data_IF_057970836973
#
_entry.id   IF_057970836973
#
_cell.length_a   1.000
_cell.length_b   1.000
_cell.length_c   1.000
_cell.angle_alpha   90.00
_cell.angle_beta   90.00
_cell.angle_gamma   90.00
#
_symmetry.space_group_name_H-M   'P 1'
#
loop_
_entity.id
_entity.type
_entity.pdbx_description
1 polymer ?
#
# COMPACT_ATOMS: atom_id res chain seq x y z
N UNK A 1 13.88 -11.66 -11.55
CA UNK A 1 14.77 -11.13 -12.48
C UNK A 1 14.02 -9.96 -13.36
N UNK A 2 14.49 -8.38 -13.35
CA UNK A 2 14.00 -7.10 -13.76
C UNK A 2 15.10 -7.12 -15.16
N UNK A 3 14.32 -7.35 -16.02
CA UNK A 3 14.18 -6.50 -17.42
C UNK A 3 13.67 -5.21 -18.15
N UNK A 4 14.47 -4.67 -18.66
CA UNK A 4 14.07 -3.44 -19.28
C UNK A 4 13.88 -3.02 -20.12
N UNK A 5 12.83 -2.55 -20.63
CA UNK A 5 12.00 -2.52 -22.05
C UNK A 5 12.26 -1.40 -22.24
N UNK A 6 12.41 -0.87 -23.61
CA UNK A 6 13.12 0.30 -23.84
C UNK A 6 12.58 0.70 -25.41
N UNK A 7 12.27 2.25 -25.82
CA UNK A 7 11.99 2.71 -27.11
C UNK A 7 11.00 2.06 -27.80
N UNK A 8 11.06 1.87 -28.81
CA UNK A 8 9.62 1.21 -29.50
C UNK A 8 9.70 -0.12 -29.90
N UNK A 9 8.75 -1.51 -29.78
CA UNK A 9 8.84 -2.47 -29.66
C UNK A 9 7.94 -2.76 -31.25
N UNK A 10 8.22 -3.17 -32.61
CA UNK A 10 7.25 -3.25 -33.82
C UNK A 10 7.52 -4.49 -34.58
N UNK A 11 7.21 -4.56 -35.81
CA UNK A 11 7.29 -5.43 -36.92
C UNK A 11 9.20 -5.44 -37.19
N UNK A 12 9.45 -4.10 -36.90
CA UNK A 12 11.11 -3.70 -37.38
C UNK A 12 12.25 -4.89 -36.61
N UNK A 13 11.52 -4.62 -35.03
CA UNK A 13 12.71 -4.67 -34.50
C UNK A 13 12.17 -5.82 -33.38
N UNK A 14 11.21 -6.53 -33.72
CA UNK A 14 10.54 -7.62 -32.43
C UNK A 14 11.44 -8.68 -32.70
N UNK A 15 11.96 -9.27 -33.92
CA UNK A 15 12.66 -10.55 -33.60
C UNK A 15 14.07 -10.12 -33.01
N UNK A 16 14.68 -9.59 -32.74
CA UNK A 16 15.81 -8.98 -32.29
C UNK A 16 15.29 -8.92 -30.91
N UNK A 17 14.89 -7.93 -29.81
CA UNK A 17 13.89 -7.94 -29.04
C UNK A 17 13.93 -8.98 -28.17
N UNK A 18 13.47 -9.80 -29.16
CA UNK A 18 12.66 -11.18 -28.52
C UNK A 18 14.16 -12.42 -28.18
N UNK A 19 15.11 -12.01 -29.33
CA UNK A 19 16.76 -12.60 -29.26
C UNK A 19 17.20 -12.20 -27.55
N UNK A 20 17.19 -10.86 -27.62
CA UNK A 20 18.03 -10.40 -26.76
C UNK A 20 17.11 -11.12 -25.49
N UNK A 21 15.97 -10.59 -25.06
CA UNK A 21 15.22 -11.48 -24.48
C UNK A 21 15.66 -12.92 -23.72
N UNK A 22 15.25 -13.77 -24.34
CA UNK A 22 15.82 -15.18 -24.37
C UNK A 22 17.35 -15.17 -24.11
N UNK A 23 18.24 -14.59 -24.51
CA UNK A 23 19.69 -14.14 -23.96
C UNK A 23 19.58 -14.35 -22.66
N UNK A 24 18.86 -12.86 -22.22
CA UNK A 24 18.99 -12.39 -20.38
C UNK A 24 17.82 -12.93 -20.18
N UNK A 25 17.29 -14.00 -20.60
CA UNK A 25 16.39 -15.20 -19.65
C UNK A 25 17.23 -16.16 -19.53
N UNK A 26 17.59 -16.91 -20.37
CA UNK A 26 18.32 -18.04 -20.12
C UNK A 26 19.14 -18.88 -19.26
N UNK A 27 18.54 -20.26 -19.29
CA UNK A 27 18.70 -20.75 -17.50
C UNK A 27 18.22 -20.39 -16.35
N UNK A 28 17.43 -18.70 -16.70
CA UNK A 28 16.88 -18.70 -14.99
C UNK A 28 15.49 -18.87 -15.17
N UNK A 29 15.44 -20.05 -13.60
CA UNK A 29 14.44 -20.02 -12.84
C UNK A 29 13.90 -19.56 -11.81
N UNK A 30 12.58 -18.74 -12.32
CA UNK A 30 12.08 -17.70 -11.44
C UNK A 30 11.42 -16.31 -11.85
N UNK A 31 10.70 -15.61 -10.88
CA UNK A 31 9.83 -14.60 -11.93
C UNK A 31 10.44 -13.33 -12.33
N UNK A 32 9.74 -13.11 -13.44
CA UNK A 32 10.58 -12.75 -14.67
C UNK A 32 9.94 -11.49 -14.38
N UNK A 33 10.46 -10.08 -14.34
CA UNK A 33 9.50 -8.85 -14.26
C UNK A 33 10.41 -7.90 -15.51
N UNK A 34 9.36 -7.27 -16.08
CA UNK A 34 9.14 -7.00 -17.58
C UNK A 34 9.31 -5.36 -16.97
N UNK A 35 10.69 -4.74 -16.84
CA UNK A 35 10.40 -2.97 -16.37
C UNK A 35 9.96 -1.77 -17.80
N UNK A 36 8.61 -2.01 -17.81
CA UNK A 36 8.13 -0.68 -19.13
C UNK A 36 8.19 0.35 -19.00
N UNK A 37 8.94 1.14 -17.73
CA UNK A 37 9.56 2.46 -17.80
C UNK A 37 9.94 2.84 -18.99
N UNK A 38 10.83 2.17 -19.73
CA UNK A 38 11.56 3.05 -20.77
C UNK A 38 10.76 2.72 -22.39
N UNK A 39 9.54 1.78 -22.36
CA UNK A 39 8.63 1.40 -23.52
C UNK A 39 8.01 2.73 -23.46
N UNK A 40 7.79 3.19 -25.19
CA UNK A 40 7.21 4.26 -25.33
C UNK A 40 5.79 3.68 -26.55
N UNK A 41 6.47 2.73 -27.05
CA UNK A 41 4.90 1.65 -27.57
C UNK A 41 5.61 0.48 -28.01
N UNK A 42 4.25 -0.54 -27.85
CA UNK A 42 4.71 -1.64 -28.39
C UNK A 42 3.17 -1.93 -29.57
N UNK A 43 3.72 -2.59 -30.78
CA UNK A 43 2.68 -2.98 -31.98
C UNK A 43 2.45 -5.16 -31.57
N UNK A 44 1.59 -5.42 -32.52
CA UNK A 44 1.07 -6.12 -32.71
C UNK A 44 2.42 -7.88 -32.64
N UNK A 45 3.41 -6.93 -33.45
CA UNK A 45 4.66 -7.82 -33.62
C UNK A 45 5.47 -7.91 -32.10
N UNK A 46 5.22 -7.18 -31.24
CA UNK A 46 6.05 -6.79 -29.74
C UNK A 46 5.18 -7.63 -29.31
N UNK A 47 3.59 -7.74 -28.76
CA UNK A 47 2.86 -8.63 -28.31
C UNK A 47 2.98 -10.15 -28.29
N UNK A 48 3.51 -10.37 -29.62
CA UNK A 48 3.95 -11.63 -29.85
C UNK A 48 5.14 -11.57 -28.82
N UNK A 49 5.78 -11.21 -28.92
CA UNK A 49 7.31 -11.56 -27.96
C UNK A 49 6.48 -11.98 -26.71
N UNK A 50 6.00 -10.08 -26.16
CA UNK A 50 5.53 -11.19 -24.50
C UNK A 50 4.98 -12.12 -24.55
N UNK A 51 4.01 -13.04 -25.04
CA UNK A 51 3.20 -13.70 -25.27
C UNK A 51 4.28 -15.44 -24.91
N UNK A 52 5.16 -14.92 -25.94
CA UNK A 52 5.98 -16.09 -25.96
C UNK A 52 7.28 -16.34 -24.44
N UNK A 53 7.26 -15.44 -24.07
CA UNK A 53 8.26 -14.87 -23.13
C UNK A 53 7.71 -15.47 -22.30
N UNK A 54 6.03 -15.19 -21.60
CA UNK A 54 5.51 -15.45 -20.89
C UNK A 54 4.55 -17.05 -20.82
N UNK A 55 4.66 -17.34 -22.03
CA UNK A 55 4.81 -18.66 -22.52
C UNK A 55 5.81 -19.36 -21.81
N UNK A 56 6.93 -19.16 -21.66
CA UNK A 56 8.05 -20.39 -21.27
C UNK A 56 8.38 -20.10 -19.97
N UNK A 57 7.63 -18.73 -19.65
CA UNK A 57 7.96 -18.57 -18.09
C UNK A 57 6.39 -17.72 -17.83
N UNK A 58 5.67 -18.78 -16.95
CA UNK A 58 4.22 -17.97 -16.72
C UNK A 58 4.03 -17.27 -15.24
N UNK A 59 5.23 -16.63 -14.56
CA UNK A 59 5.33 -16.31 -13.27
C UNK A 59 5.76 -14.55 -14.10
N UNK A 60 5.62 -14.51 -15.82
CA UNK A 60 6.39 -12.95 -15.76
C UNK A 60 5.29 -12.16 -15.70
N UNK A 61 5.67 -11.01 -15.33
CA UNK A 61 4.59 -10.05 -14.89
C UNK A 61 5.40 -8.26 -15.96
N UNK A 62 4.53 -7.62 -15.73
CA UNK A 62 5.42 -6.51 -16.75
C UNK A 62 4.72 -4.89 -15.57
N UNK A 63 5.75 -4.18 -15.63
CA UNK A 63 5.62 -2.93 -14.38
C UNK A 63 6.01 -1.59 -14.91
N UNK A 64 5.84 -0.52 -14.55
CA UNK A 64 5.43 1.23 -15.23
C UNK A 64 5.33 1.18 -16.22
N UNK A 65 4.24 0.33 -16.96
CA UNK A 65 3.71 0.83 -17.95
C UNK A 65 3.23 2.38 -17.96
N UNK A 66 3.86 3.48 -19.28
CA UNK A 66 2.53 4.33 -19.65
C UNK A 66 1.91 4.33 -19.87
N UNK A 67 0.83 5.08 -19.67
CA UNK A 67 -0.88 4.96 -19.95
C UNK A 67 -1.46 4.46 -20.91
N UNK A 68 -0.67 5.15 -22.09
CA UNK A 68 -0.78 4.63 -23.45
C UNK A 68 -0.03 3.20 -23.89
N UNK A 69 0.79 2.96 -23.10
CA UNK A 69 1.05 1.53 -23.79
C UNK A 69 0.61 0.46 -22.47
N UNK A 70 -0.04 0.86 -21.26
CA UNK A 70 -1.04 -0.03 -20.82
C UNK A 70 -2.17 0.10 -21.40
N UNK A 71 -2.55 0.94 -21.86
CA UNK A 71 -4.33 0.64 -22.83
C UNK A 71 -3.48 -0.57 -24.24
N UNK A 72 -2.58 0.02 -24.71
CA UNK A 72 -2.68 -1.14 -25.65
C UNK A 72 -2.74 -3.00 -25.27
N UNK A 73 -1.77 -3.32 -24.47
CA UNK A 73 -2.19 -4.24 -23.03
C UNK A 73 -3.51 -4.65 -23.09
N UNK A 74 -4.37 -3.49 -22.36
CA UNK A 74 -5.42 -3.39 -21.96
C UNK A 74 -7.20 -4.13 -22.93
N UNK A 75 -6.42 -3.23 -24.18
CA UNK A 75 -7.50 -3.34 -25.34
C UNK A 75 -6.95 -4.73 -25.95
N UNK A 76 -6.09 -5.34 -26.17
CA UNK A 76 -5.05 -6.19 -26.51
C UNK A 76 -5.69 -7.60 -25.42
N UNK A 77 -6.09 -7.07 -24.27
CA UNK A 77 -7.03 -8.80 -23.42
C UNK A 77 -5.46 -9.17 -22.47
N UNK A 78 -4.30 -8.80 -22.41
CA UNK A 78 -2.93 -8.77 -21.79
C UNK A 78 -3.33 -8.67 -20.14
N UNK A 79 -4.16 -7.73 -19.93
CA UNK A 79 -4.31 -7.07 -18.15
C UNK A 79 -4.97 -8.68 -17.72
N UNK A 80 -5.86 -9.24 -18.84
CA UNK A 80 -6.48 -10.45 -18.22
C UNK A 80 -5.92 -11.84 -18.35
N UNK A 81 -4.79 -11.52 -18.86
CA UNK A 81 -4.00 -12.96 -18.57
C UNK A 81 -2.63 -12.99 -18.05
N UNK A 82 -2.33 -11.77 -17.88
CA UNK A 82 -1.41 -11.58 -16.96
C UNK A 82 -1.23 -10.17 -15.70
N UNK A 83 0.03 -10.14 -14.79
CA UNK A 83 -0.02 -8.93 -14.68
C UNK A 83 0.62 -7.83 -14.89
N UNK A 84 0.30 -6.97 -15.11
CA UNK A 84 0.36 -5.96 -15.82
C UNK A 84 0.11 -4.74 -14.44
N UNK A 85 1.10 -3.52 -14.20
CA UNK A 85 0.70 -2.29 -13.38
C UNK A 85 1.06 -0.88 -14.68
N UNK A 86 0.10 -0.15 -14.21
CA UNK A 86 0.55 1.02 -14.60
C UNK A 86 2.12 1.77 -13.75
N UNK A 87 2.51 2.55 -14.47
CA UNK A 87 3.01 3.67 -13.99
C UNK A 87 2.55 4.29 -12.77
N UNK A 88 3.43 4.09 -11.45
CA UNK A 88 2.73 5.99 -10.85
C UNK A 88 2.82 7.27 -11.50
N UNK A 89 1.65 8.09 -11.14
CA UNK A 89 1.85 9.40 -11.46
C UNK A 89 2.84 10.10 -10.71
N UNK A 90 3.97 10.62 -11.73
CA UNK A 90 5.19 11.61 -10.99
C UNK A 90 4.53 12.90 -10.57
N UNK A 91 4.61 13.29 -9.55
CA UNK A 91 3.94 14.60 -8.80
C UNK A 91 5.30 15.31 -8.06
N UNK A 92 5.54 17.01 -8.12
CA UNK A 92 6.27 17.61 -7.36
C UNK A 92 5.64 17.86 -6.16
N UNK A 93 6.40 18.17 -4.90
CA UNK A 93 5.89 18.41 -3.91
C UNK A 93 6.52 19.56 -3.56
N UNK A 94 7.66 20.36 -4.48
CA UNK A 94 8.10 21.94 -3.87
C UNK A 94 7.52 22.55 -4.08
N UNK A 95 7.41 23.28 -3.27
CA UNK A 95 6.71 24.78 -2.64
C UNK A 95 5.08 24.41 -2.45
N UNK A 96 5.05 23.13 -1.63
CA UNK A 96 3.60 22.28 -0.95
C UNK A 96 3.44 22.83 0.36
N UNK A 97 2.46 23.15 1.22
CA UNK A 97 2.53 23.43 2.85
C UNK A 97 2.75 22.22 3.58
N UNK A 98 3.64 22.17 4.23
CA UNK A 98 3.61 20.79 5.26
C UNK A 98 2.86 20.76 6.19
N UNK A 99 1.72 20.16 6.10
CA UNK A 99 0.58 19.62 6.98
C UNK A 99 0.82 18.87 8.46
N UNK A 100 1.52 18.35 8.33
CA UNK A 100 1.98 17.36 9.05
C UNK A 100 3.50 16.51 9.38
N UNK A 101 4.13 15.85 9.99
CA UNK A 101 5.32 15.06 10.00
C UNK A 101 4.89 14.08 11.40
N UNK A 102 5.22 12.88 10.82
CA UNK A 102 4.66 11.38 11.39
C UNK A 102 6.57 10.81 11.29
N UNK A 103 6.51 9.62 12.14
CA UNK A 103 7.59 8.38 11.86
C UNK A 103 7.99 8.13 10.60
N UNK A 104 6.99 7.81 10.01
CA UNK A 104 7.19 7.50 8.65
C UNK A 104 7.20 7.97 7.27
N UNK A 105 6.58 9.13 7.72
CA UNK A 105 6.49 10.36 6.10
C UNK A 105 5.95 11.82 6.52
N UNK A 106 6.16 12.81 5.78
CA UNK A 106 5.57 13.84 6.05
C UNK A 106 4.37 14.27 5.08
N UNK A 107 3.37 14.75 5.59
CA UNK A 107 2.41 15.03 5.04
C UNK A 107 2.45 16.42 4.00
N UNK A 108 1.93 16.78 2.82
CA UNK A 108 2.14 17.92 2.34
C UNK A 108 0.79 18.05 1.37
N UNK A 109 0.00 19.23 1.24
CA UNK A 109 -0.95 19.58 0.76
C UNK A 109 -0.38 20.43 -0.40
N UNK A 110 -1.08 19.14 -1.76
CA UNK A 110 -0.74 19.29 -3.14
C UNK A 110 -1.69 20.57 -3.61
N UNK A 111 -3.20 20.53 -3.37
CA UNK A 111 -4.29 21.30 -3.50
C UNK A 111 -5.19 21.71 -2.54
N UNK A 112 -6.27 22.51 -2.48
CA UNK A 112 -7.14 22.97 -1.93
C UNK A 112 -7.64 21.39 -1.12
N UNK A 113 -8.02 20.59 -2.01
CA UNK A 113 -9.11 19.39 -1.51
C UNK A 113 -7.69 18.03 -1.15
N UNK A 114 -6.65 17.75 -1.60
CA UNK A 114 -6.15 17.01 -1.56
C UNK A 114 -4.28 16.96 -1.05
N UNK A 115 -4.11 15.92 -0.35
CA UNK A 115 -2.82 16.12 0.75
C UNK A 115 -2.33 14.73 0.25
N UNK A 116 -0.61 14.62 0.37
CA UNK A 116 0.16 12.95 0.05
C UNK A 116 0.97 13.14 1.58
N UNK A 117 0.46 12.04 2.09
CA UNK A 117 1.80 11.44 3.25
C UNK A 117 2.62 10.91 1.97
N UNK A 118 3.72 11.28 1.85
CA UNK A 118 5.47 11.44 1.32
C UNK A 118 5.90 10.43 2.34
N UNK A 119 6.31 9.07 2.37
CA UNK A 119 6.95 8.02 2.94
C UNK A 119 8.54 8.61 2.90
N UNK A 120 9.03 8.07 3.76
CA UNK A 120 10.82 8.88 3.90
C UNK A 120 11.75 7.30 3.35
N UNK A 121 11.07 6.32 3.13
CA UNK A 121 11.68 5.40 2.84
C UNK A 121 11.51 4.75 1.44
N UNK A 122 12.42 4.80 0.21
CA UNK A 122 12.15 4.38 -1.21
C UNK A 122 11.73 3.12 -1.14
N UNK A 123 11.79 2.16 -0.54
CA UNK A 123 11.19 0.31 -0.54
C UNK A 123 9.86 0.64 0.24
N UNK A 124 9.07 1.86 0.28
CA UNK A 124 7.57 2.17 1.20
C UNK A 124 6.51 1.32 0.35
N UNK A 125 6.53 0.81 -1.09
CA UNK A 125 6.02 1.10 -1.68
C UNK A 125 4.93 -0.59 -1.37
N UNK A 126 5.36 -1.35 -1.01
CA UNK A 126 4.71 -2.68 -0.79
C UNK A 126 3.75 -2.47 0.70
N UNK A 127 4.58 -1.68 1.65
CA UNK A 127 4.14 -1.13 3.02
C UNK A 127 2.46 -0.52 2.32
N UNK A 128 2.79 0.46 1.59
CA UNK A 128 1.59 1.58 1.23
C UNK A 128 0.78 1.08 0.48
N UNK A 129 0.97 -0.22 -0.49
CA UNK A 129 -0.11 -1.03 -1.04
C UNK A 129 -0.78 -1.93 0.11
N UNK A 130 -0.25 -2.38 0.84
CA UNK A 130 -0.50 -3.10 2.15
C UNK A 130 -1.82 -2.20 2.87
N UNK A 131 -0.94 -0.75 3.25
CA UNK A 131 -1.74 -0.10 3.99
C UNK A 131 -3.41 0.40 3.32
N UNK A 132 -3.15 0.23 2.58
CA UNK A 132 -4.55 0.86 1.45
C UNK A 132 -5.33 0.15 0.97
N UNK A 133 -4.80 -1.64 1.09
CA UNK A 133 -5.85 -2.43 0.98
C UNK A 133 -6.37 -2.80 2.62
N UNK A 134 -6.00 -2.34 3.50
CA UNK A 134 -6.33 -2.61 4.82
C UNK A 134 -7.16 -1.91 5.35
N UNK A 135 -6.99 -0.22 4.78
CA UNK A 135 -7.68 0.66 5.08
C UNK A 135 -9.43 0.55 3.98
N UNK A 136 -9.13 0.22 2.59
CA UNK A 136 -10.42 -0.04 1.88
C UNK A 136 -11.23 -1.14 2.31
N UNK A 137 -10.63 -2.49 3.02
CA UNK A 137 -11.31 -3.51 3.44
C UNK A 137 -11.94 -3.03 4.77
N UNK A 138 -11.11 -2.29 5.54
CA UNK A 138 -11.86 -1.84 6.84
C UNK A 138 -13.21 -0.94 6.31
N UNK A 139 -13.40 -0.05 5.33
CA UNK A 139 -13.97 1.02 5.03
C UNK A 139 -15.45 -0.20 3.94
N UNK A 140 -15.12 -0.96 3.19
CA UNK A 140 -16.38 -2.19 2.99
C UNK A 140 -17.37 -2.71 4.21
N UNK A 141 -15.89 -3.14 5.65
CA UNK A 141 -16.89 -3.48 6.81
C UNK A 141 -17.72 -2.31 7.14
N UNK A 142 -17.83 -1.18 6.68
CA UNK A 142 -18.76 0.21 7.28
C UNK A 142 -17.82 0.29 8.53
N UNK A 143 -16.27 0.50 8.55
CA UNK A 143 -15.12 1.12 9.96
C UNK A 143 -15.05 2.73 9.42
N UNK A 144 -15.42 3.76 10.08
CA UNK A 144 -15.35 4.91 9.39
C UNK A 144 -13.97 5.06 8.94
N UNK A 145 -13.43 5.04 7.97
CA UNK A 145 -11.55 5.33 8.36
C UNK A 145 -11.72 6.23 6.55
N UNK A 146 -10.56 6.68 6.65
CA UNK A 146 -9.80 7.40 5.59
C UNK A 146 -9.37 6.63 4.80
N UNK A 147 -9.52 6.75 3.42
CA UNK A 147 -9.20 5.93 2.42
C UNK A 147 -8.36 6.63 1.46
N UNK A 148 -6.95 6.31 1.03
CA UNK A 148 -6.00 6.43 0.04
C UNK A 148 -6.44 6.47 -1.34
N UNK A 149 -6.80 7.17 -1.63
CA UNK A 149 -7.42 6.82 -2.99
C UNK A 149 -6.47 6.58 -4.82
N UNK A 150 -5.06 7.07 -4.45
CA UNK A 150 -4.04 7.16 -5.06
C UNK A 150 -2.67 6.56 -4.44
N UNK A 151 -1.88 6.44 -5.26
CA UNK A 151 -0.52 6.25 -5.17
C UNK A 151 0.25 7.19 -5.77
N UNK A 152 1.18 7.85 -5.68
CA UNK A 152 1.96 9.06 -6.15
C UNK A 152 3.83 8.59 -6.55
N UNK A 153 4.57 8.84 -6.86
CA UNK A 153 5.85 8.95 -7.34
C UNK A 153 6.22 10.46 -6.86
N UNK A 154 7.23 10.64 -5.99
CA UNK A 154 8.23 11.89 -5.66
C UNK A 154 9.70 11.49 -5.64
N UNK A 155 10.07 12.14 -7.20
CA UNK A 155 11.43 11.33 -6.80
C UNK A 155 11.72 10.16 -6.90
N UNK A 156 12.34 9.22 -6.07
CA UNK A 156 12.45 8.16 -5.84
C UNK A 156 11.67 7.63 -4.45
N UNK A 157 10.74 8.56 -4.08
CA UNK A 157 10.17 8.33 -3.04
C UNK A 157 8.50 7.89 -3.59
N UNK A 158 8.09 7.32 -2.67
CA UNK A 158 6.35 7.05 -2.55
C UNK A 158 5.55 7.65 -1.84
N UNK A 159 4.05 8.30 -1.88
CA UNK A 159 3.44 8.84 -1.52
C UNK A 159 2.14 8.29 -1.77
N UNK A 160 0.93 8.55 -0.97
CA UNK A 160 -0.28 8.14 -0.46
C UNK A 160 -1.08 9.18 -0.79
N UNK A 161 -2.06 9.15 -1.39
CA UNK A 161 -3.10 10.60 -1.72
C UNK A 161 -4.47 10.50 -1.17
N UNK A 162 -4.43 11.58 -0.09
CA UNK A 162 -5.76 11.57 0.33
C UNK A 162 -6.69 12.73 0.30
N UNK A 163 -7.80 12.65 0.58
CA UNK A 163 -8.93 13.75 0.09
C UNK A 163 -8.54 14.57 1.73
N UNK A 164 -8.31 15.76 1.77
CA UNK A 164 -8.12 16.87 2.35
C UNK A 164 -8.91 16.49 3.33
N UNK A 165 -9.32 16.47 4.81
CA UNK A 165 -10.15 16.26 5.49
C UNK A 165 -9.86 17.22 6.26
N UNK A 166 -11.25 18.24 6.66
CA UNK A 166 -11.30 19.44 7.03
C UNK A 166 -11.83 19.17 8.57
N UNK A 167 -10.65 18.30 9.02
CA UNK A 167 -11.33 17.66 10.40
C UNK A 167 -9.64 17.98 11.28
N UNK A 168 -10.12 17.80 12.63
CA UNK A 168 -8.96 17.99 13.89
C UNK A 168 -8.85 16.42 14.54
N UNK A 169 -7.96 15.88 15.20
CA UNK A 169 -7.76 14.64 15.86
C UNK A 169 -8.22 14.96 17.34
N UNK A 170 -9.23 13.88 17.98
CA UNK A 170 -9.05 14.42 19.40
C UNK A 170 -7.86 15.08 20.40
N UNK A 171 -6.60 14.60 19.86
CA UNK A 171 -5.73 15.25 20.41
C UNK A 171 -5.63 16.78 20.36
N UNK A 172 -5.60 17.43 19.29
CA UNK A 172 -5.85 18.61 18.75
C UNK A 172 -6.88 19.04 19.46
N UNK A 173 -8.12 18.65 18.85
CA UNK A 173 -9.69 18.78 20.23
C UNK A 173 -9.57 19.29 21.55
N UNK A 174 -8.82 18.42 22.08
CA UNK A 174 -8.39 18.23 23.60
C UNK A 174 -7.72 19.37 23.83
N UNK A 175 -6.75 19.59 22.95
CA UNK A 175 -5.42 20.66 23.70
C UNK A 175 -6.63 22.06 23.47
N UNK A 176 -7.38 22.49 22.35
CA UNK A 176 -8.44 23.66 22.46
C UNK A 176 -9.44 23.57 22.89
N UNK A 177 -9.58 23.00 24.53
CA UNK A 177 -10.46 22.77 25.33
C UNK A 177 -11.68 21.90 25.18
N UNK A 178 -11.74 21.33 24.07
CA UNK A 178 -12.79 20.37 23.97
C UNK A 178 -13.00 18.93 25.25
N UNK A 179 -14.57 18.69 25.27
CA UNK A 179 -15.16 18.07 26.43
C UNK A 179 -14.24 16.74 26.49
N UNK A 180 -13.50 15.95 27.37
CA UNK A 180 -12.54 14.88 27.39
C UNK A 180 -13.51 13.50 27.75
N UNK A 181 -14.61 13.99 28.27
CA UNK A 181 -15.37 12.96 28.89
C UNK A 181 -16.33 12.74 27.95
N UNK A 182 -16.75 13.30 26.73
CA UNK A 182 -17.64 13.60 25.48
C UNK A 182 -16.38 12.91 24.38
N UNK A 183 -15.53 12.83 23.88
CA UNK A 183 -14.36 12.36 23.43
C UNK A 183 -13.97 11.39 23.37
N UNK A 184 -13.61 10.70 24.89
CA UNK A 184 -13.58 9.13 25.52
C UNK A 184 -15.11 8.66 25.02
N UNK A 185 -15.89 9.58 25.33
CA UNK A 185 -17.17 8.24 25.09
C UNK A 185 -16.90 7.88 23.28
N UNK A 186 -17.33 8.93 23.02
CA UNK A 186 -17.21 8.86 20.76
C UNK A 186 -15.98 7.66 20.67
N UNK A 187 -14.88 8.23 21.28
CA UNK A 187 -13.64 6.88 21.15
C UNK A 187 -14.38 5.86 21.58
N UNK A 188 -15.03 4.97 22.69
CA UNK A 188 -15.33 4.12 22.69
C UNK A 188 -16.67 3.71 22.04
N UNK A 189 -17.36 4.31 21.66
CA UNK A 189 -18.42 3.94 20.73
C UNK A 189 -17.71 3.51 19.39
N UNK A 190 -16.42 4.36 18.84
CA UNK A 190 -15.56 3.66 17.27
C UNK A 190 -15.57 2.23 17.90
N UNK A 191 -14.37 1.95 19.20
CA UNK A 191 -14.38 0.53 19.61
C UNK A 191 -15.07 -0.38 19.55
N UNK A 192 -16.73 0.20 19.76
CA UNK A 192 -17.39 -0.61 19.90
C UNK A 192 -17.94 -0.79 18.41
N UNK A 193 -17.55 0.01 17.64
CA UNK A 193 -17.88 -0.71 15.92
C UNK A 193 -16.73 -1.48 15.86
N UNK A 194 -15.52 -1.15 15.57
CA UNK A 194 -14.23 -2.09 15.57
C UNK A 194 -14.53 -3.64 16.03
N UNK A 195 -14.71 -3.89 17.66
CA UNK A 195 -14.47 -4.68 18.33
C UNK A 195 -15.85 -5.87 17.69
N UNK A 196 -17.00 -5.27 16.92
CA UNK A 196 -17.97 -6.01 16.62
C UNK A 196 -18.14 -6.12 15.37
N UNK A 197 -17.12 -5.92 14.82
CA UNK A 197 -17.06 -6.23 13.30
C UNK A 197 -16.08 -7.73 13.12
N UNK A 198 -16.86 -9.18 12.64
CA UNK A 198 -16.18 -9.96 12.59
C UNK A 198 -15.95 -10.34 10.74
N UNK A 199 -14.72 -10.96 10.95
CA UNK A 199 -13.90 -11.25 9.96
C UNK A 199 -13.95 -12.98 9.90
N UNK A 200 -13.84 -13.42 8.35
CA UNK A 200 -13.78 -14.81 8.04
C UNK A 200 -12.46 -14.72 8.36
N UNK A 201 -11.83 -15.81 8.52
CA UNK A 201 -10.21 -16.41 8.35
C UNK A 201 -9.21 -16.20 7.51
N UNK A 202 -8.36 -15.17 7.71
CA UNK A 202 -7.52 -14.85 6.59
C UNK A 202 -8.02 -13.67 5.75
N UNK A 203 -8.96 -12.77 5.64
CA UNK A 203 -9.51 -11.51 5.15
C UNK A 203 -8.32 -10.63 5.47
N UNK A 204 -8.10 -10.31 6.68
CA UNK A 204 -7.17 -9.10 7.61
C UNK A 204 -5.94 -10.03 8.01
N UNK A 205 -4.68 -9.73 8.07
CA UNK A 205 -3.44 -10.28 9.26
C UNK A 205 -3.62 -10.39 10.60
N UNK A 206 -3.49 -12.12 11.19
CA UNK A 206 -3.71 -12.02 12.48
C UNK A 206 -2.34 -11.17 13.97
N UNK A 207 -3.34 -10.38 14.27
CA UNK A 207 -2.44 -9.57 14.96
C UNK A 207 -1.29 -10.49 16.26
N UNK A 208 -2.18 -11.51 16.53
CA UNK A 208 -1.78 -12.05 17.67
C UNK A 208 -0.15 -13.15 16.89
N UNK A 209 -0.12 -13.97 16.02
CA UNK A 209 0.75 -14.19 15.37
C UNK A 209 1.86 -13.18 14.78
N UNK A 210 1.64 -11.60 14.38
CA UNK A 210 2.44 -10.98 14.67
C UNK A 210 2.92 -10.65 15.38
N UNK A 211 2.76 -10.34 16.71
CA UNK A 211 2.91 -10.04 18.16
C UNK A 211 4.01 -10.96 18.24
N UNK A 212 3.56 -12.33 17.84
CA UNK A 212 4.42 -13.89 18.45
C UNK A 212 5.74 -13.51 17.67
N UNK A 213 5.68 -13.32 16.79
CA UNK A 213 6.81 -12.96 15.58
C UNK A 213 7.66 -11.58 16.72
N UNK A 214 7.18 -10.73 16.69
CA UNK A 214 7.78 -9.66 17.58
C UNK A 214 8.36 -10.09 18.64
N UNK A 215 7.89 -10.91 19.66
CA UNK A 215 7.91 -11.61 20.67
C UNK A 215 9.92 -12.59 20.77
N UNK A 216 9.35 -13.46 19.50
CA UNK A 216 10.60 -14.18 19.27
C UNK A 216 12.16 -13.50 18.33
N UNK A 217 11.88 -12.37 17.67
CA UNK A 217 12.80 -11.24 17.20
C UNK A 217 13.48 -10.16 18.58
N UNK A 218 12.67 -10.11 19.49
CA UNK A 218 12.91 -9.71 20.64
C UNK A 218 14.16 -10.74 21.92
N UNK A 219 13.67 -12.07 21.42
CA UNK A 219 13.85 -12.94 22.60
C UNK A 219 15.15 -12.57 22.97
N UNK A 220 16.61 -12.57 21.75
CA UNK A 220 18.12 -12.12 21.94
C UNK A 220 17.98 -11.39 22.94
N UNK A 221 17.38 -10.46 23.26
CA UNK A 221 17.22 -8.86 24.08
C UNK A 221 16.85 -8.80 25.34
N UNK A 222 16.21 -9.91 25.90
CA UNK A 222 15.24 -10.08 27.07
C UNK A 222 15.99 -11.70 27.83
N UNK A 223 15.29 -11.35 29.21
CA UNK A 223 16.22 -11.99 30.11
C UNK A 223 15.11 -13.65 29.86
N UNK A 224 15.14 -14.84 29.83
CA UNK A 224 14.67 -15.74 29.76
C UNK A 224 13.06 -15.39 30.97
N UNK A 225 13.17 -15.07 32.11
CA UNK A 225 11.86 -14.88 32.87
C UNK A 225 11.19 -13.81 32.02
N UNK A 226 11.59 -12.81 31.38
CA UNK A 226 10.93 -11.75 30.74
C UNK A 226 10.43 -12.47 29.26
N UNK A 227 11.02 -13.21 29.02
CA UNK A 227 10.71 -13.91 27.32
C UNK A 227 9.19 -14.37 27.65
N UNK A 228 9.27 -15.74 28.85
CA UNK A 228 8.51 -16.24 28.87
C UNK A 228 7.11 -15.75 29.69
N UNK A 229 7.42 -14.14 30.37
CA UNK A 229 5.79 -13.59 30.82
C UNK A 229 5.46 -12.95 29.50
N UNK A 230 6.60 -12.47 28.67
CA UNK A 230 5.89 -12.13 27.40
C UNK A 230 4.69 -12.83 26.43
N UNK A 231 5.76 -14.21 26.12
CA UNK A 231 4.93 -15.41 25.44
C UNK A 231 3.73 -15.69 26.10
N UNK A 232 3.84 -15.69 27.42
CA UNK A 232 2.69 -16.49 28.33
C UNK A 232 0.95 -14.79 27.94
N UNK A 233 1.78 -13.90 28.74
CA UNK A 233 0.44 -12.69 28.04
C UNK A 233 0.00 -12.91 26.73
N UNK A 234 0.80 -13.00 25.63
CA UNK A 234 0.49 -13.43 24.21
C UNK A 234 -0.76 -14.35 23.95
N UNK A 235 -0.01 -15.45 24.05
CA UNK A 235 -0.54 -16.90 23.77
C UNK A 235 -1.99 -17.08 25.04
N UNK A 236 -1.93 -16.33 26.33
CA UNK A 236 -2.90 -16.22 26.89
C UNK A 236 -4.91 -15.61 26.44
N UNK A 237 -4.23 -14.75 25.74
CA UNK A 237 -5.05 -13.77 24.78
C UNK A 237 -6.13 -14.34 24.18
N UNK A 238 -7.30 -14.87 24.28
CA UNK A 238 -8.37 -15.57 23.62
C UNK A 238 -8.09 -15.35 21.97
N UNK A 239 -8.12 -16.17 21.25
CA UNK A 239 -8.21 -16.03 19.86
C UNK A 239 -9.74 -15.55 19.72
N UNK A 240 -10.16 -14.88 18.68
CA UNK A 240 -11.11 -14.09 17.70
C UNK A 240 -10.91 -13.55 16.59
N UNK A 241 -11.92 -14.00 15.78
CA UNK A 241 -11.90 -13.03 14.55
C UNK A 241 -12.91 -11.94 14.41
N UNK A 242 -12.83 -11.36 15.52
CA UNK A 242 -13.38 -9.66 15.61
C UNK A 242 -12.14 -8.89 14.95
N UNK A 243 -12.38 -7.60 14.55
CA UNK A 243 -11.39 -6.56 13.70
C UNK A 243 -10.82 -5.66 14.76
N UNK A 244 -9.22 -5.54 14.73
CA UNK A 244 -8.66 -4.47 15.51
C UNK A 244 -7.98 -3.52 14.51
N UNK A 245 -7.93 -2.13 14.96
CA UNK A 245 -7.01 -1.45 14.35
C UNK A 245 -5.49 -1.39 14.47
N UNK A 246 -4.69 -1.78 15.70
CA UNK A 246 -3.80 -2.31 15.60
C UNK A 246 -3.03 -1.31 16.33
N UNK A 247 -3.20 0.39 16.26
CA UNK A 247 -3.14 1.46 16.80
C UNK A 247 -3.91 2.66 16.85
N UNK A 248 -4.78 1.99 18.08
CA UNK A 248 -6.08 2.60 18.61
C UNK A 248 -5.46 4.17 19.34
N UNK A 249 -5.65 5.25 18.97
CA UNK A 249 -5.39 6.24 19.65
C UNK A 249 -5.77 7.93 19.22
N UNK A 250 -6.14 9.06 20.09
CA UNK A 250 -6.79 10.29 19.85
C UNK A 250 -6.12 10.65 18.82
N UNK A 251 -4.62 10.81 18.45
CA UNK A 251 -4.18 11.09 17.25
C UNK A 251 -4.84 10.69 16.01
N UNK A 252 -5.43 9.36 15.52
CA UNK A 252 -5.81 8.47 14.86
C UNK A 252 -7.57 8.69 15.11
N UNK A 253 -7.96 9.50 15.69
CA UNK A 253 -9.22 9.67 15.40
C UNK A 253 -8.92 11.34 14.90
N UNK A 254 -9.54 11.48 13.94
CA UNK A 254 -10.14 12.81 13.42
C UNK A 254 -11.68 13.06 13.08
N UNK A 255 -12.31 15.06 13.88
CA UNK A 255 -13.39 14.81 13.80
C UNK A 255 -13.87 15.64 12.57
N UNK A 256 -14.76 15.89 12.13
CA UNK A 256 -15.32 16.16 11.08
C UNK A 256 -16.72 16.42 10.63
N UNK A 257 -17.59 17.91 11.36
CA UNK A 257 -18.92 18.16 11.09
C UNK A 257 -19.83 16.81 11.44
N UNK A 258 -19.47 16.22 13.15
CA UNK A 258 -20.05 15.47 14.14
C UNK A 258 -19.62 14.09 13.31
N UNK A 259 -18.97 13.81 12.90
CA UNK A 259 -18.29 12.38 12.30
C UNK A 259 -17.11 12.11 12.75
N UNK A 260 -16.93 11.16 13.12
CA UNK A 260 -15.59 10.40 13.41
C UNK A 260 -14.89 9.36 12.40
N UNK A 261 -13.56 10.15 12.23
CA UNK A 261 -12.84 9.04 10.85
C UNK A 261 -11.38 8.84 11.33
N UNK A 262 -11.39 7.36 10.93
CA UNK A 262 -9.97 6.81 11.56
C UNK A 262 -8.89 7.16 10.64
N UNK A 263 -7.91 7.02 10.69
CA UNK A 263 -6.60 7.53 9.85
C UNK A 263 -5.64 6.18 10.23
N UNK A 264 -4.70 5.89 9.54
CA UNK A 264 -3.42 5.17 9.84
C UNK A 264 -4.15 3.31 10.41
N UNK A 265 -4.77 3.11 9.38
CA UNK A 265 -5.42 1.79 9.26
C UNK A 265 -4.59 0.15 9.05
#
# INVERSE_FOLDING_TARGET
MIVKLTGRIDSTNASAVEETLNQEINGFSGEIILDASGLEYISSAGLRVILRIKKSNPDTKIINCKLDVYEIFDMTGFTEMMEISKAYREISIEGCEVIGEGANGIVYRTDPDTIVKLYKNPDSLADIQHERELARKAFVMGIPTAIPYDVVKVGDLYGSVFELLNAKSFAMLIREGANVEQLAKESVDILKIIHSTTLKPGELPNKKEEVLKWAEFAKPYLSAEVYDKVMKLVNDVPNTNNMLHGDYHIKNIMKQNNENLLIDM
#
